data_IF_501021108114
#
_entry.id   IF_501021108114
#
_cell.length_a   1.000
_cell.length_b   1.000
_cell.length_c   1.000
_cell.angle_alpha   90.00
_cell.angle_beta   90.00
_cell.angle_gamma   90.00
#
_symmetry.space_group_name_H-M   'P 1'
#
loop_
_entity.id
_entity.type
_entity.pdbx_description
1 polymer ?
#
# COMPACT_ATOMS: atom_id res chain seq x y z
N UNK A 1 18.51 51.14 -49.28
CA UNK A 1 17.48 52.16 -49.44
C UNK A 1 15.83 51.73 -48.60
N UNK A 2 15.88 52.05 -47.62
CA UNK A 2 16.29 53.13 -46.65
C UNK A 2 15.66 53.25 -45.42
N UNK A 3 16.33 53.87 -44.58
CA UNK A 3 16.55 54.30 -43.33
C UNK A 3 15.04 55.10 -43.19
N UNK A 4 14.65 56.05 -42.06
CA UNK A 4 15.55 56.61 -40.42
C UNK A 4 14.26 56.88 -40.53
N UNK A 5 14.73 57.65 -39.05
CA UNK A 5 13.68 58.67 -38.41
C UNK A 5 12.80 58.88 -37.15
N UNK A 6 13.49 58.72 -36.07
CA UNK A 6 13.85 60.19 -35.31
C UNK A 6 13.00 60.57 -34.39
N UNK A 7 13.23 60.50 -33.26
CA UNK A 7 12.54 60.81 -31.82
C UNK A 7 12.29 62.27 -31.95
N UNK A 8 11.54 63.00 -31.12
CA UNK A 8 11.46 64.14 -30.51
C UNK A 8 11.02 64.13 -29.38
N UNK A 9 11.86 64.53 -28.19
CA UNK A 9 11.58 64.96 -26.67
C UNK A 9 11.49 66.34 -26.71
N UNK A 10 10.13 66.79 -25.65
CA UNK A 10 10.14 68.11 -24.79
C UNK A 10 9.87 67.88 -23.54
N UNK A 11 10.53 68.40 -22.50
CA UNK A 11 10.86 68.95 -21.42
C UNK A 11 9.70 70.36 -21.75
N UNK A 12 9.47 70.89 -20.30
CA UNK A 12 9.67 70.79 -18.87
C UNK A 12 8.26 71.47 -17.60
N UNK A 13 8.14 71.60 -16.94
CA UNK A 13 7.56 72.28 -15.33
C UNK A 13 6.95 73.19 -15.23
N UNK A 14 5.96 73.55 -14.19
CA UNK A 14 6.40 74.07 -12.85
C UNK A 14 5.30 73.50 -11.92
N UNK A 15 5.70 73.20 -10.85
CA UNK A 15 5.28 73.25 -9.44
C UNK A 15 3.59 74.20 -9.50
N UNK A 16 2.90 73.67 -8.11
CA UNK A 16 2.51 74.15 -6.77
C UNK A 16 2.11 72.81 -5.70
N UNK A 17 2.68 72.60 -5.00
CA UNK A 17 2.72 72.66 -3.40
C UNK A 17 2.13 73.75 -2.53
N UNK A 18 1.42 73.61 -1.38
CA UNK A 18 1.44 72.47 -0.23
C UNK A 18 0.06 72.67 -0.05
N UNK A 19 -0.38 71.28 0.85
CA UNK A 19 -0.57 70.95 2.05
C UNK A 19 -0.96 69.58 2.62
N UNK A 20 0.08 69.56 3.37
CA UNK A 20 0.08 67.82 4.42
C UNK A 20 -1.25 68.18 5.32
N UNK A 21 -1.73 66.60 5.68
CA UNK A 21 -2.12 66.52 7.32
C UNK A 21 -0.99 65.40 7.45
N UNK A 22 -0.73 64.83 9.01
CA UNK A 22 -0.27 64.55 9.64
C UNK A 22 -0.51 62.86 9.49
N UNK A 23 0.25 61.96 10.39
CA UNK A 23 0.18 60.32 10.38
C UNK A 23 -1.12 59.71 10.72
N UNK A 24 -1.79 59.02 10.26
CA UNK A 24 -2.50 57.91 10.88
C UNK A 24 -1.65 57.07 11.32
N UNK A 25 -1.14 56.80 12.69
CA UNK A 25 -1.53 55.85 13.38
C UNK A 25 -2.29 54.41 13.47
N UNK A 26 -2.11 53.66 12.22
CA UNK A 26 -2.65 52.38 12.37
C UNK A 26 -2.14 51.26 11.86
N UNK A 27 -0.82 50.91 12.02
CA UNK A 27 -0.01 49.74 11.46
C UNK A 27 -1.35 48.81 11.44
N UNK A 28 -1.71 48.31 10.71
CA UNK A 28 -2.20 46.77 10.45
C UNK A 28 -0.80 46.42 10.01
N UNK A 29 -0.26 45.67 10.59
CA UNK A 29 0.51 44.63 10.65
C UNK A 29 0.31 43.55 10.31
N UNK A 30 -0.31 43.17 9.13
CA UNK A 30 -0.75 42.03 8.61
C UNK A 30 0.45 40.56 9.07
N UNK A 31 -0.01 40.30 10.08
CA UNK A 31 0.73 39.27 10.83
C UNK A 31 0.39 38.06 9.97
N UNK A 32 0.54 37.60 8.89
CA UNK A 32 1.27 36.59 8.37
C UNK A 32 1.75 35.64 9.26
N UNK A 33 0.93 34.94 10.56
CA UNK A 33 1.13 33.94 11.32
C UNK A 33 2.11 32.61 10.31
N UNK A 34 3.04 32.58 10.39
CA UNK A 34 3.76 31.38 9.83
C UNK A 34 4.06 31.20 11.06
N UNK A 35 3.28 30.10 11.77
CA UNK A 35 3.27 29.02 12.13
C UNK A 35 4.27 28.36 12.20
N UNK A 36 5.63 28.83 12.41
CA UNK A 36 6.87 27.42 12.50
C UNK A 36 6.85 25.99 13.55
N UNK A 37 6.09 25.16 13.30
CA UNK A 37 6.09 23.97 13.85
C UNK A 37 6.96 23.62 14.21
N UNK A 38 7.04 23.07 15.39
CA UNK A 38 8.32 22.44 16.27
C UNK A 38 8.27 21.21 15.33
N UNK A 39 9.67 20.96 15.12
CA UNK A 39 10.01 19.30 14.58
C UNK A 39 9.20 18.36 14.99
N UNK A 40 8.90 18.30 16.73
CA UNK A 40 7.71 17.46 17.12
C UNK A 40 6.64 17.64 15.95
N UNK A 41 6.14 19.15 15.82
CA UNK A 41 4.60 19.21 15.22
C UNK A 41 4.86 18.75 14.31
N UNK A 42 5.83 18.90 13.50
CA UNK A 42 5.92 18.44 11.99
C UNK A 42 6.00 17.08 12.11
N UNK A 43 6.80 16.26 12.79
CA UNK A 43 6.53 15.09 12.78
C UNK A 43 5.66 14.21 12.86
N UNK A 44 4.77 14.61 13.65
CA UNK A 44 3.33 14.70 13.92
C UNK A 44 2.45 14.71 13.04
N UNK A 45 2.57 15.95 11.95
CA UNK A 45 1.36 16.04 10.84
C UNK A 45 2.26 15.10 9.64
N UNK A 46 3.70 14.92 9.69
CA UNK A 46 4.15 13.82 8.40
C UNK A 46 3.19 12.50 9.18
N UNK A 47 3.40 11.93 10.23
CA UNK A 47 2.54 10.80 10.98
C UNK A 47 1.47 10.80 10.50
N UNK A 48 0.64 11.92 10.22
CA UNK A 48 -1.18 11.52 9.85
C UNK A 48 -1.43 11.58 8.79
N UNK A 49 -0.08 11.88 7.54
CA UNK A 49 -0.31 11.67 6.51
C UNK A 49 -0.13 9.90 6.27
N UNK A 50 0.99 9.40 7.10
CA UNK A 50 0.89 8.28 6.40
C UNK A 50 -0.23 6.98 7.13
N UNK A 51 -0.55 7.96 8.07
CA UNK A 51 -1.94 6.68 8.86
C UNK A 51 -3.16 7.46 7.81
N UNK A 52 -3.43 8.51 7.17
CA UNK A 52 -3.80 8.53 5.93
C UNK A 52 -3.92 7.67 4.91
N UNK A 53 -2.62 7.78 4.54
CA UNK A 53 -3.22 6.69 3.37
C UNK A 53 -3.17 5.17 3.58
N UNK A 54 -2.39 5.22 5.23
CA UNK A 54 -2.97 3.38 5.19
C UNK A 54 -4.53 3.10 5.44
N UNK A 55 -5.34 3.79 5.72
CA UNK A 55 -6.53 3.74 6.13
C UNK A 55 -7.01 4.06 4.60
N UNK A 56 -7.03 5.26 3.43
CA UNK A 56 -7.51 5.26 2.29
C UNK A 56 -7.17 3.89 1.43
N UNK A 57 -6.08 3.77 1.56
CA UNK A 57 -5.57 2.39 0.63
C UNK A 57 -5.92 1.07 1.26
N UNK A 58 -6.26 1.06 2.79
CA UNK A 58 -6.94 -0.42 3.23
C UNK A 58 -8.53 0.00 2.45
N UNK A 59 -9.14 0.85 2.75
CA UNK A 59 -10.55 0.90 1.97
C UNK A 59 -10.58 0.69 0.53
N UNK A 60 -9.57 0.91 -0.37
CA UNK A 60 -9.36 0.54 -1.56
C UNK A 60 -8.99 -0.93 -1.88
N UNK A 61 -8.22 -1.27 -0.72
CA UNK A 61 -7.45 -2.64 -0.97
C UNK A 61 -8.86 -3.24 -0.95
N UNK A 62 -9.89 -2.76 0.31
CA UNK A 62 -11.02 -3.90 0.14
C UNK A 62 -12.12 -3.96 -1.02
N UNK A 63 -12.19 -3.00 -1.58
CA UNK A 63 -12.96 -2.42 -2.49
C UNK A 63 -12.11 -3.57 -3.95
N UNK A 64 -10.97 -3.14 -4.30
CA UNK A 64 -10.23 -3.98 -4.58
C UNK A 64 -10.68 -5.52 -4.76
N UNK A 65 -10.31 -6.08 -3.93
CA UNK A 65 -10.44 -7.43 -3.59
C UNK A 65 -12.54 -7.78 -3.61
N UNK A 66 -13.28 -6.85 -2.92
CA UNK A 66 -14.37 -7.54 -3.20
C UNK A 66 -14.39 -7.22 -4.92
N UNK A 67 -13.95 -6.56 -6.06
CA UNK A 67 -13.95 -7.07 -7.65
C UNK A 67 -13.92 -8.17 -7.76
N UNK A 68 -13.25 -9.07 -7.13
CA UNK A 68 -12.54 -10.03 -7.32
C UNK A 68 -13.49 -11.48 -7.14
N UNK A 69 -14.05 -11.21 -5.76
CA UNK A 69 -14.75 -12.40 -5.48
C UNK A 69 -15.92 -11.96 -5.48
N UNK A 70 -16.82 -10.29 -5.41
CA UNK A 70 -17.93 -10.58 -6.22
C UNK A 70 -18.49 -9.84 -7.44
N UNK A 71 -17.09 -9.87 -8.28
CA UNK A 71 -17.03 -9.78 -9.34
C UNK A 71 -16.64 -11.04 -10.56
N UNK A 72 -15.36 -11.08 -10.41
CA UNK A 72 -15.20 -12.22 -10.97
C UNK A 72 -15.08 -13.43 -10.98
N UNK A 73 -14.99 -14.13 -9.25
CA UNK A 73 -15.54 -15.51 -8.95
C UNK A 73 -17.57 -15.60 -9.22
N UNK A 74 -18.13 -14.67 -8.63
CA UNK A 74 -19.60 -14.74 -8.83
C UNK A 74 -20.29 -15.12 -10.40
N UNK A 75 -19.11 -13.94 -11.25
CA UNK A 75 -19.62 -14.74 -12.66
C UNK A 75 -19.15 -15.62 -12.99
N UNK A 76 -18.32 -16.80 -12.38
CA UNK A 76 -18.19 -17.53 -12.72
C UNK A 76 -19.10 -18.84 -12.29
N UNK A 77 -20.50 -18.53 -12.02
CA UNK A 77 -21.59 -19.03 -11.80
C UNK A 77 -22.41 -18.92 -12.59
N UNK A 78 -22.39 -18.01 -13.53
CA UNK A 78 -23.24 -17.32 -14.66
C UNK A 78 -23.00 -17.71 -15.62
N UNK A 79 -22.14 -18.28 -16.31
CA UNK A 79 -21.07 -18.66 -17.42
C UNK A 79 -20.90 -19.60 -17.39
N UNK A 80 -20.98 -20.61 -18.84
CA UNK A 80 -20.51 -21.53 -18.55
C UNK A 80 -19.14 -22.16 -18.57
N UNK A 81 -18.44 -22.64 -17.71
CA UNK A 81 -16.64 -23.15 -17.41
C UNK A 81 -16.60 -23.64 -18.68
N UNK A 82 -15.50 -23.30 -19.08
CA UNK A 82 -14.48 -24.03 -19.88
C UNK A 82 -14.16 -25.21 -19.32
N UNK A 83 -13.74 -26.27 -19.92
CA UNK A 83 -13.98 -27.44 -19.53
C UNK A 83 -12.52 -27.68 -18.98
N UNK A 84 -11.35 -26.86 -19.52
CA UNK A 84 -9.99 -26.31 -19.13
C UNK A 84 -10.07 -25.91 -17.40
N UNK A 85 -10.98 -25.22 -17.31
CA UNK A 85 -10.94 -24.03 -16.14
C UNK A 85 -11.50 -24.91 -14.82
N UNK A 86 -12.41 -26.01 -15.35
CA UNK A 86 -12.84 -26.79 -13.97
C UNK A 86 -12.00 -27.56 -13.28
N UNK A 87 -11.86 -26.70 -11.88
CA UNK A 87 -11.65 -26.86 -10.85
C UNK A 87 -10.01 -26.37 -10.50
N UNK A 88 -9.55 -25.70 -11.61
CA UNK A 88 -8.35 -24.71 -11.58
C UNK A 88 -8.62 -23.44 -11.14
N UNK A 89 -9.93 -23.13 -11.30
CA UNK A 89 -10.80 -21.84 -10.52
C UNK A 89 -10.28 -21.81 -9.06
N UNK A 90 -10.51 -22.53 -8.12
CA UNK A 90 -9.60 -22.56 -6.68
C UNK A 90 -7.94 -22.22 -6.44
N UNK A 91 -7.33 -22.77 -8.21
CA UNK A 91 -5.75 -22.60 -7.77
C UNK A 91 -5.43 -20.93 -8.01
N UNK A 92 -6.92 -20.45 -9.17
CA UNK A 92 -6.75 -19.04 -9.50
C UNK A 92 -6.76 -18.21 -8.43
N UNK A 93 -7.58 -18.55 -8.02
CA UNK A 93 -8.47 -17.47 -6.51
C UNK A 93 -8.05 -18.14 -4.98
N UNK A 94 -7.19 -19.16 -5.39
CA UNK A 94 -6.53 -19.32 -4.12
C UNK A 94 -7.54 -18.83 -2.71
N UNK A 95 -7.02 -18.41 -1.96
CA UNK A 95 -8.23 -18.06 -0.22
C UNK A 95 -8.07 -16.81 -0.45
N UNK A 96 -7.85 -15.55 -1.54
CA UNK A 96 -8.49 -13.96 -1.52
C UNK A 96 -9.59 -14.09 -1.22
N UNK A 97 -11.06 -14.88 -1.03
CA UNK A 97 -12.20 -14.97 -0.30
C UNK A 97 -12.10 -14.71 0.92
N UNK A 98 -11.21 -15.58 1.84
CA UNK A 98 -11.02 -15.45 2.84
C UNK A 98 -10.19 -14.05 3.38
N UNK A 99 -9.19 -13.88 2.58
CA UNK A 99 -8.97 -12.60 2.65
C UNK A 99 -9.84 -11.10 2.63
N UNK A 100 -10.51 -11.33 1.75
CA UNK A 100 -11.57 -10.15 1.73
C UNK A 100 -12.67 -9.94 2.76
N UNK A 101 -13.33 -11.07 3.27
CA UNK A 101 -13.78 -11.50 4.51
C UNK A 101 -13.16 -10.89 5.45
N UNK A 102 -11.91 -11.21 5.66
CA UNK A 102 -11.09 -10.48 7.21
C UNK A 102 -11.07 -9.75 7.43
N UNK A 103 -10.62 -8.77 6.19
CA UNK A 103 -11.12 -7.23 5.31
C UNK A 103 -11.79 -6.32 5.81
N UNK A 104 -12.71 -7.12 5.39
CA UNK A 104 -13.82 -6.40 5.06
C UNK A 104 -15.03 -6.12 6.61
N UNK A 105 -14.57 -7.39 7.19
CA UNK A 105 -15.36 -7.42 8.49
C UNK A 105 -14.82 -6.73 9.88
N UNK A 106 -13.83 -7.20 9.62
CA UNK A 106 -12.69 -7.29 11.11
C UNK A 106 -11.36 -6.21 10.60
N UNK A 107 -10.41 -6.06 9.57
CA UNK A 107 -9.71 -5.50 9.98
C UNK A 107 -9.76 -3.87 9.10
N UNK A 108 -10.25 -3.65 8.30
CA UNK A 108 -10.36 -2.36 8.12
C UNK A 108 -11.11 -1.00 9.18
N UNK A 109 -12.25 -1.99 9.89
CA UNK A 109 -12.12 -1.01 10.92
C UNK A 109 -11.72 -0.54 12.10
N UNK A 110 -10.24 -1.58 12.56
CA UNK A 110 -9.21 -1.77 13.07
C UNK A 110 -8.36 -0.41 12.72
N UNK A 111 -8.32 -0.68 11.05
CA UNK A 111 -7.29 0.78 10.71
C UNK A 111 -7.76 1.83 10.98
N UNK A 112 -8.99 2.08 10.41
CA UNK A 112 -9.72 3.19 10.61
C UNK A 112 -10.10 4.21 11.84
N UNK A 113 -9.37 3.23 12.71
CA UNK A 113 -9.02 4.11 14.36
C UNK A 113 -7.93 4.92 14.69
N UNK A 114 -7.16 4.19 13.55
CA UNK A 114 -5.59 4.85 13.07
C UNK A 114 -5.80 6.58 13.25
N UNK A 115 -6.73 6.76 12.46
CA UNK A 115 -7.37 8.39 12.54
C UNK A 115 -7.19 9.14 13.72
N UNK A 116 -7.61 8.64 14.28
CA UNK A 116 -7.78 9.23 15.86
C UNK A 116 -6.74 9.02 16.97
N UNK A 117 -6.45 7.48 17.01
CA UNK A 117 -5.42 7.40 17.42
C UNK A 117 -4.30 6.64 16.74
N UNK A 118 -2.81 7.06 16.44
CA UNK A 118 -1.70 6.05 15.67
C UNK A 118 -1.60 4.69 16.70
N UNK A 119 -1.53 5.17 17.87
CA UNK A 119 -1.03 3.48 18.43
C UNK A 119 -2.00 2.16 17.78
N UNK A 120 -3.16 2.83 17.61
CA UNK A 120 -4.34 1.20 17.03
C UNK A 120 -3.76 0.96 15.75
N UNK A 121 -2.65 1.46 14.94
CA UNK A 121 -1.63 0.43 14.11
C UNK A 121 -1.10 -0.61 14.86
N UNK A 122 -0.37 0.08 15.38
CA UNK A 122 0.60 -1.28 16.16
C UNK A 122 -0.56 -2.58 17.23
N UNK A 123 -1.38 -1.55 17.73
CA UNK A 123 -2.72 -2.82 18.07
C UNK A 123 -3.27 -3.88 17.19
N UNK A 124 -3.57 -2.92 16.16
CA UNK A 124 -4.17 -3.75 14.68
C UNK A 124 -3.64 -4.75 14.36
N UNK A 125 -2.47 -4.33 14.01
CA UNK A 125 -1.41 -5.79 13.57
C UNK A 125 -0.94 -6.84 14.63
N UNK A 126 -0.50 -6.51 15.84
CA UNK A 126 -1.04 -7.38 17.20
C UNK A 126 -1.92 -7.76 17.30
N UNK A 127 -2.78 -7.74 17.06
CA UNK A 127 -4.53 -8.04 18.04
C UNK A 127 -4.81 -9.62 16.34
N UNK A 128 -4.24 -9.06 15.14
CA UNK A 128 -4.46 -9.81 14.10
C UNK A 128 -3.23 -10.65 13.20
N UNK A 129 -2.15 -11.06 13.97
CA UNK A 129 -0.83 -11.84 13.92
C UNK A 129 -1.57 -12.62 13.11
N UNK A 130 -1.65 -14.06 14.00
CA UNK A 130 -1.80 -15.04 13.68
C UNK A 130 -2.57 -15.10 11.85
N UNK A 131 -3.60 -14.00 12.22
CA UNK A 131 -4.77 -14.41 10.62
C UNK A 131 -4.24 -13.42 9.38
N UNK A 132 -3.31 -12.67 9.81
CA UNK A 132 -2.17 -12.00 8.65
C UNK A 132 -1.50 -13.15 8.49
N UNK A 133 -0.57 -13.65 9.41
CA UNK A 133 0.12 -14.83 9.01
C UNK A 133 0.03 -16.08 8.27
N UNK A 134 -1.27 -16.74 8.72
CA UNK A 134 -1.44 -17.88 7.89
C UNK A 134 -2.39 -17.52 6.48
N UNK A 135 -2.80 -16.01 6.78
CA UNK A 135 -4.01 -15.82 5.27
C UNK A 135 -3.00 -15.68 4.21
N UNK A 136 -2.00 -15.17 4.65
CA UNK A 136 -1.03 -14.07 3.28
C UNK A 136 -0.28 -15.36 3.01
N UNK A 137 0.49 -16.01 3.61
CA UNK A 137 1.50 -17.10 3.66
C UNK A 137 0.88 -18.23 2.90
N UNK A 138 -0.39 -19.04 3.07
CA UNK A 138 -1.13 -19.75 2.40
C UNK A 138 -1.75 -19.12 0.72
N UNK A 139 -1.74 -17.83 0.53
CA UNK A 139 -2.19 -17.14 -0.85
C UNK A 139 -0.71 -16.74 -1.41
N UNK A 140 0.60 -16.17 -0.76
CA UNK A 140 1.39 -16.27 -1.44
C UNK A 140 2.53 -17.52 -2.08
N UNK A 141 2.16 -18.53 -1.00
CA UNK A 141 2.87 -20.22 -1.55
C UNK A 141 1.67 -20.62 -3.14
N UNK A 142 0.52 -19.93 -3.03
CA UNK A 142 -0.51 -20.62 -4.24
C UNK A 142 0.11 -19.30 -5.48
N UNK A 143 0.24 -18.46 -5.09
CA UNK A 143 0.43 -17.34 -6.28
C UNK A 143 1.42 -17.54 -7.29
N UNK A 144 2.55 -17.98 -7.09
CA UNK A 144 3.55 -18.83 -8.47
C UNK A 144 2.54 -19.94 -9.33
N UNK A 145 1.78 -20.51 -8.72
CA UNK A 145 0.71 -21.44 -9.77
C UNK A 145 -0.16 -20.73 -10.64
N UNK A 146 -1.08 -19.87 -9.70
CA UNK A 146 -2.30 -18.88 -9.54
C UNK A 146 -1.49 -18.15 -11.22
N UNK A 147 -0.48 -17.49 -11.08
CA UNK A 147 0.33 -16.93 -12.22
C UNK A 147 0.46 -17.56 -13.79
N UNK A 148 1.28 -19.02 -13.41
CA UNK A 148 1.30 -19.72 -14.41
C UNK A 148 0.25 -20.10 -15.54
N UNK A 149 -0.95 -20.05 -14.67
CA UNK A 149 -2.18 -20.50 -15.13
C UNK A 149 -2.68 -19.03 -15.78
N UNK A 150 -3.01 -18.00 -14.84
CA UNK A 150 -3.38 -16.57 -15.86
C UNK A 150 -2.56 -15.88 -16.97
N UNK A 151 -1.12 -17.02 -17.00
CA UNK A 151 -0.12 -16.82 -17.94
C UNK A 151 -0.95 -17.09 -19.67
N UNK A 152 -1.32 -18.49 -19.59
CA UNK A 152 -2.15 -19.18 -20.59
C UNK A 152 -3.38 -18.52 -21.04
N UNK A 153 -2.63 -18.31 -22.61
CA UNK A 153 -4.13 -17.63 -23.81
C UNK A 153 -5.47 -17.64 -23.16
N UNK A 154 -5.75 -19.05 -23.41
CA UNK A 154 -7.36 -19.33 -22.92
C UNK A 154 -7.83 -18.90 -21.27
N UNK A 155 -7.08 -18.77 -20.23
CA UNK A 155 -7.45 -18.11 -19.64
C UNK A 155 -7.30 -16.40 -19.37
N UNK A 156 -6.36 -15.95 -20.23
CA UNK A 156 -6.43 -14.59 -20.22
C UNK A 156 -7.37 -13.97 -21.31
N UNK A 157 -7.71 -14.77 -22.32
CA UNK A 157 -9.19 -14.39 -23.41
C UNK A 157 -10.05 -14.43 -22.32
N UNK A 158 -10.30 -15.92 -21.60
CA UNK A 158 -12.02 -16.04 -20.59
C UNK A 158 -12.12 -14.51 -19.68
N UNK A 159 -11.04 -14.24 -18.78
CA UNK A 159 -10.92 -13.96 -17.97
C UNK A 159 -10.92 -11.97 -18.50
N UNK A 160 -10.46 -11.81 -19.85
CA UNK A 160 -10.72 -10.32 -20.43
C UNK A 160 -12.06 -9.95 -20.62
N UNK A 161 -12.75 -11.25 -21.08
CA UNK A 161 -14.23 -11.39 -21.90
C UNK A 161 -15.02 -10.80 -20.48
N UNK A 162 -15.12 -11.86 -19.05
CA UNK A 162 -15.66 -11.16 -18.25
C UNK A 162 -15.14 -9.34 -17.64
N UNK A 163 -13.50 -9.44 -17.84
CA UNK A 163 -13.31 -8.26 -17.42
C UNK A 163 -14.20 -7.30 -18.59
N UNK A 164 -14.32 -7.08 -19.54
CA UNK A 164 -15.24 -6.10 -20.50
C UNK A 164 -16.46 -5.71 -19.91
N UNK A 165 -17.60 -7.25 -19.13
CA UNK A 165 -18.51 -7.48 -18.80
C UNK A 165 -19.07 -6.01 -17.61
N UNK A 166 -17.70 -6.83 -16.85
CA UNK A 166 -17.81 -5.65 -15.43
C UNK A 166 -17.39 -4.29 -15.80
N UNK A 167 -16.80 -4.15 -16.90
CA UNK A 167 -16.67 -2.29 -17.25
C UNK A 167 -15.18 -1.85 -16.60
N UNK A 168 -14.23 -3.11 -16.41
CA UNK A 168 -13.08 -3.20 -15.56
C UNK A 168 -11.80 -2.80 -16.10
N UNK A 169 -10.99 -1.67 -15.95
CA UNK A 169 -9.90 -1.48 -16.70
C UNK A 169 -8.75 -2.31 -16.68
N UNK A 170 -8.42 -2.32 -14.97
CA UNK A 170 -7.73 -3.30 -14.50
C UNK A 170 -7.63 -5.27 -15.15
N UNK A 171 -6.72 -5.74 -15.70
CA UNK A 171 -6.84 -6.76 -16.05
C UNK A 171 -7.13 -7.97 -14.59
N UNK A 172 -7.41 -8.97 -14.29
CA UNK A 172 -7.54 -9.72 -13.24
C UNK A 172 -5.91 -10.04 -12.91
N UNK A 173 -5.52 -10.43 -12.95
CA UNK A 173 -3.89 -10.75 -13.22
C UNK A 173 -3.21 -9.15 -12.53
N UNK A 174 -3.69 -8.42 -12.45
CA UNK A 174 -3.33 -6.58 -11.83
C UNK A 174 -4.57 -6.48 -10.40
N UNK A 175 -5.36 -7.43 -10.48
CA UNK A 175 -5.97 -7.44 -8.93
C UNK A 175 -5.43 -8.23 -7.97
N UNK A 176 -5.05 -9.78 -7.88
CA UNK A 176 -4.34 -11.20 -7.80
C UNK A 176 -3.40 -10.81 -7.16
N UNK A 177 -2.24 -9.70 -7.72
CA UNK A 177 -1.17 -9.23 -7.71
C UNK A 177 -1.49 -8.39 -5.88
N UNK A 178 -2.58 -7.90 -6.13
CA UNK A 178 -3.05 -6.83 -4.91
C UNK A 178 -2.38 -7.38 -3.07
N UNK A 179 -2.71 -8.99 -2.83
CA UNK A 179 -2.49 -9.18 -1.41
C UNK A 179 -0.69 -9.48 -0.99
N UNK A 180 0.12 -9.35 -2.32
CA UNK A 180 1.13 -9.63 -2.17
C UNK A 180 1.74 -8.21 -2.19
N UNK A 181 1.33 -7.30 -2.82
CA UNK A 181 1.83 -5.86 -2.55
C UNK A 181 1.32 -5.69 -1.47
N UNK A 182 0.10 -5.66 -0.43
CA UNK A 182 -0.27 -4.87 0.42
C UNK A 182 0.37 -5.51 1.37
N UNK A 183 0.87 -7.00 1.76
CA UNK A 183 1.89 -7.20 2.83
C UNK A 183 2.52 -6.25 2.71
N UNK A 184 3.59 -6.42 1.83
CA UNK A 184 4.75 -5.51 1.94
C UNK A 184 4.05 -4.11 2.05
N UNK A 185 3.38 -3.49 1.57
CA UNK A 185 3.14 -2.23 2.00
C UNK A 185 2.72 -1.80 3.55
N UNK A 186 2.15 -2.62 3.93
CA UNK A 186 2.15 -2.17 5.59
C UNK A 186 3.19 -2.45 6.66
N UNK A 187 4.40 -3.51 5.87
CA UNK A 187 5.51 -2.70 6.47
C UNK A 187 5.96 -1.83 6.13
N UNK A 188 5.94 -1.04 5.20
CA UNK A 188 6.45 0.36 5.21
C UNK A 188 5.82 1.32 5.55
N UNK A 189 4.96 1.50 5.50
CA UNK A 189 3.83 2.71 6.57
C UNK A 189 4.36 1.90 7.91
N UNK A 190 4.33 1.05 8.51
CA UNK A 190 4.31 0.83 10.01
C UNK A 190 5.60 1.76 10.30
N UNK A 191 6.81 1.39 9.12
CA UNK A 191 8.05 1.95 9.36
C UNK A 191 7.67 3.70 9.48
N UNK A 192 7.57 3.80 8.58
CA UNK A 192 7.57 5.73 8.19
C UNK A 192 6.35 6.40 9.96
N UNK A 193 5.29 5.39 10.33
CA UNK A 193 4.45 5.65 11.47
C UNK A 193 5.56 5.55 12.21
N UNK A 194 6.31 4.93 12.40
CA UNK A 194 7.64 4.42 13.53
C UNK A 194 8.19 5.87 13.99
N UNK A 195 8.78 5.77 12.25
CA UNK A 195 10.00 6.36 12.06
C UNK A 195 9.34 8.40 12.67
N UNK A 196 8.31 8.37 11.96
CA UNK A 196 7.67 9.66 12.71
C UNK A 196 7.17 10.38 14.11
N UNK A 197 6.82 8.98 14.54
CA UNK A 197 6.09 8.45 16.50
C UNK A 197 7.90 9.17 17.00
N UNK A 198 8.88 8.04 16.81
CA UNK A 198 10.05 8.32 17.02
C UNK A 198 10.33 10.27 17.39
N UNK A 199 10.72 10.53 16.18
CA UNK A 199 10.90 12.25 15.67
C UNK A 199 10.28 13.35 16.75
N UNK A 200 8.87 12.38 16.58
CA UNK A 200 7.68 13.60 17.95
C UNK A 200 8.19 13.47 19.33
N UNK A 201 8.67 12.67 19.86
CA UNK A 201 9.21 12.24 21.10
C UNK A 201 8.27 11.58 21.70
N UNK A 202 6.80 11.10 20.78
CA UNK A 202 5.47 10.16 21.18
C UNK A 202 5.82 8.63 21.79
N UNK A 203 5.38 8.15 22.37
CA UNK A 203 5.47 6.51 23.02
C UNK A 203 5.24 5.88 21.28
N UNK A 204 5.80 4.61 21.71
CA UNK A 204 6.26 3.80 20.89
C UNK A 204 5.88 2.16 20.83
N UNK A 205 5.43 1.66 21.84
CA UNK A 205 5.47 0.86 22.91
C UNK A 205 4.51 -0.32 22.00
N UNK A 206 3.19 0.26 21.56
CA UNK A 206 2.14 -0.23 20.76
C UNK A 206 3.04 -0.32 19.45
N UNK A 207 3.43 0.58 18.75
CA UNK A 207 4.20 0.16 16.88
C UNK A 207 4.95 -0.33 17.15
N UNK A 208 6.21 -0.25 18.00
CA UNK A 208 7.35 -1.51 18.35
C UNK A 208 6.87 -3.04 17.78
N UNK A 209 5.50 -3.01 18.18
CA UNK A 209 5.38 -4.21 18.21
C UNK A 209 4.58 -4.91 17.12
N UNK A 210 3.69 -3.98 16.52
CA UNK A 210 3.15 -4.12 14.96
C UNK A 210 4.20 -4.25 13.92
N UNK A 211 5.61 -3.56 14.19
CA UNK A 211 6.40 -2.97 13.56
C UNK A 211 7.40 -4.33 12.94
N UNK A 212 7.64 -5.20 14.18
CA UNK A 212 7.81 -6.34 14.10
C UNK A 212 7.24 -7.78 13.48
N UNK A 213 5.83 -7.47 14.17
CA UNK A 213 5.44 -8.28 13.20
C UNK A 213 4.76 -8.06 11.46
N UNK A 214 5.11 -6.62 10.94
CA UNK A 214 5.40 -6.72 9.61
C UNK A 214 7.04 -6.88 9.17
N UNK A 215 7.50 -7.10 10.10
CA UNK A 215 8.86 -7.23 9.43
C UNK A 215 9.18 -9.11 9.54
N UNK A 216 8.03 -9.98 10.42
CA UNK A 216 7.93 -11.47 10.07
C UNK A 216 7.27 -11.47 8.98
N UNK A 217 5.99 -11.29 8.81
CA UNK A 217 5.11 -11.92 8.03
C UNK A 217 5.04 -12.13 6.88
N UNK A 218 5.65 -10.69 6.38
CA UNK A 218 6.05 -10.81 4.27
C UNK A 218 7.48 -11.54 4.32
N UNK A 219 8.24 -11.74 4.83
CA UNK A 219 9.29 -12.68 4.88
C UNK A 219 9.02 -13.81 5.34
N UNK A 220 7.67 -14.49 5.53
CA UNK A 220 7.32 -15.83 5.97
C UNK A 220 6.96 -15.86 4.32
N UNK A 221 5.93 -14.80 3.52
CA UNK A 221 5.28 -15.16 3.07
C UNK A 221 6.45 -14.95 1.25
N UNK A 222 7.12 -14.46 1.37
CA UNK A 222 8.50 -14.51 0.50
C UNK A 222 9.31 -16.11 0.24
N UNK A 223 9.26 -16.45 1.42
CA UNK A 223 9.64 -17.60 1.80
C UNK A 223 9.35 -19.13 1.19
N UNK A 224 8.32 -18.86 1.40
CA UNK A 224 6.96 -19.57 1.21
C UNK A 224 6.38 -19.82 -0.30
N UNK A 225 6.77 -18.46 -1.04
CA UNK A 225 6.73 -18.39 -1.93
C UNK A 225 7.65 -19.05 -3.48
N UNK A 226 8.74 -18.68 -2.28
CA UNK A 226 9.49 -19.75 -2.80
C UNK A 226 9.54 -21.63 -3.16
N UNK A 227 9.40 -21.69 -2.12
CA UNK A 227 8.54 -23.29 -1.79
C UNK A 227 7.33 -23.75 -2.57
N UNK A 228 6.36 -22.29 -2.90
CA UNK A 228 5.34 -22.71 -3.63
C UNK A 228 6.12 -22.70 -5.43
N UNK A 229 6.81 -22.32 -5.60
CA UNK A 229 7.74 -22.72 -7.05
C UNK A 229 8.52 -24.03 -6.69
N UNK A 230 8.89 -24.77 -6.28
CA UNK A 230 9.39 -26.16 -6.06
C UNK A 230 8.07 -27.29 -7.22
N UNK A 231 9.23 -27.77 -8.06
CA UNK A 231 8.79 -28.27 -8.94
C UNK A 231 9.06 -30.18 -8.47
N UNK A 232 8.49 -31.43 -8.96
CA UNK A 232 8.76 -32.72 -8.49
C UNK A 232 9.17 -33.18 -7.36
N UNK A 233 8.62 -32.29 -6.11
CA UNK A 233 8.68 -32.67 -4.60
C UNK A 233 7.18 -34.17 -4.51
N UNK A 234 7.55 -35.13 -4.52
CA UNK A 234 6.03 -36.11 -4.34
C UNK A 234 5.88 -35.93 -2.85
N UNK A 235 6.01 -34.94 -2.02
CA UNK A 235 5.37 -35.10 -0.89
C UNK A 235 4.66 -34.03 -0.63
N UNK A 236 3.71 -33.91 0.29
CA UNK A 236 2.75 -32.92 0.74
C UNK A 236 3.69 -32.12 1.67
N UNK A 237 4.08 -30.68 1.19
CA UNK A 237 4.89 -29.46 1.81
C UNK A 237 4.40 -29.41 3.28
N UNK A 238 2.97 -29.08 3.61
CA UNK A 238 2.24 -28.89 4.51
C UNK A 238 2.20 -29.37 5.71
N UNK A 239 2.80 -30.71 5.64
CA UNK A 239 3.20 -31.88 6.49
C UNK A 239 4.87 -32.04 6.78
N UNK A 240 5.46 -30.97 6.64
CA UNK A 240 6.69 -31.08 6.75
C UNK A 240 7.25 -30.24 7.88
N UNK A 241 5.92 -29.51 8.63
CA UNK A 241 6.56 -28.81 9.42
C UNK A 241 6.70 -26.94 9.00
N UNK A 242 7.38 -26.49 10.38
CA UNK A 242 7.47 -24.91 9.67
C UNK A 242 8.72 -24.64 9.39
N UNK A 243 9.00 -23.99 8.02
CA UNK A 243 10.09 -24.29 7.38
C UNK A 243 10.72 -23.06 8.65
N UNK A 244 12.47 -23.53 8.88
CA UNK A 244 12.69 -23.21 9.59
C UNK A 244 14.17 -21.69 8.61
N UNK A 245 14.62 -22.30 7.87
CA UNK A 245 15.46 -21.18 7.16
C UNK A 245 15.24 -21.50 5.13
N UNK A 246 15.17 -20.70 4.68
CA UNK A 246 15.94 -20.92 3.33
C UNK A 246 17.19 -19.72 3.03
N UNK A 247 18.34 -20.66 2.44
CA UNK A 247 19.51 -19.71 1.76
C UNK A 247 19.57 -20.27 0.73
N UNK A 248 20.47 -19.38 0.07
CA UNK A 248 21.47 -20.11 -1.42
C UNK A 248 22.52 -20.58 -0.41
N UNK A 249 22.97 -21.91 -1.11
CA UNK A 249 24.14 -22.59 -0.29
C UNK A 249 25.34 -21.64 -0.51
N UNK A 250 25.61 -20.54 -1.38
CA UNK A 250 26.84 -20.30 -1.18
C UNK A 250 26.46 -18.75 -0.15
N UNK A 251 25.49 -18.77 0.65
CA UNK A 251 25.33 -17.42 1.56
C UNK A 251 25.27 -17.78 2.58
N UNK A 252 25.13 -19.79 2.70
CA UNK A 252 25.13 -20.32 4.00
C UNK A 252 26.49 -20.89 4.50
N UNK A 253 27.28 -20.93 3.29
CA UNK A 253 28.77 -21.15 3.78
C UNK A 253 29.59 -19.80 4.42
N UNK A 254 28.94 -18.69 3.88
CA UNK A 254 29.65 -17.63 4.13
C UNK A 254 28.99 -17.23 5.89
N UNK A 255 27.51 -17.94 5.79
CA UNK A 255 27.33 -17.91 7.68
C UNK A 255 28.18 -18.90 8.25
N UNK A 256 28.72 -19.78 7.54
CA UNK A 256 29.32 -20.62 8.96
C UNK A 256 30.75 -20.86 8.84
N UNK A 257 31.19 -20.23 7.89
CA UNK A 257 32.82 -19.61 8.11
C UNK A 257 32.77 -18.40 9.01
N UNK A 258 32.14 -18.06 9.74
CA UNK A 258 32.05 -16.98 10.45
C UNK A 258 31.55 -17.41 11.93
N UNK A 259 31.67 -18.73 12.14
CA UNK A 259 31.99 -19.58 13.29
C UNK A 259 33.10 -20.67 13.15
#
# INVERSE_FOLDING_TARGET
>A
MDEAGVATTTRSLTNDDPLSPSPDENGTATITNHISRTPSEEARFKRQYVIQELVETERQYVIDLALVVEGYIAELSNVDLPEDLAGKDKIIFANIAQILEFHKTCFVKEIEKCLENYEAAGLAFSKYERRLHTYYVKYCQNKPKSDFLMSQEQFEQFFNEIRLKLGEKRTLSDLLIKPVQRIQKYQLLMKDIRKYTERAGDPMDALDRGFEIMNIVPKACDDMMQVGRLQNFDGNLNAQGKLLFQVSFENFKKLMEKY
#
